data_IF_220320699897
#
_entry.id   IF_220320699897
#
_cell.length_a   1.000
_cell.length_b   1.000
_cell.length_c   1.000
_cell.angle_alpha   90.00
_cell.angle_beta   90.00
_cell.angle_gamma   90.00
#
_symmetry.space_group_name_H-M   'P 1'
#
loop_
_entity.id
_entity.type
_entity.pdbx_description
1 polymer ?
#
# COMPACT_ATOMS: atom_id res chain seq x y z
N UNK A 1 7.22 20.40 -1.18
CA UNK A 1 6.10 21.32 -0.72
C UNK A 1 5.30 21.50 -1.70
N UNK A 2 4.36 21.44 -1.67
CA UNK A 2 2.82 22.38 -2.19
C UNK A 2 2.36 23.09 -1.85
N UNK A 3 2.89 24.46 -2.54
CA UNK A 3 2.57 26.00 -2.61
C UNK A 3 0.95 26.09 -3.08
N UNK A 4 0.09 26.20 -2.19
CA UNK A 4 -1.25 26.75 -1.88
C UNK A 4 -1.82 27.92 -2.79
N UNK A 5 -0.63 28.91 -3.23
CA UNK A 5 -0.82 30.16 -3.64
C UNK A 5 -0.28 30.25 -4.92
N UNK A 6 0.39 29.01 -5.41
CA UNK A 6 0.38 29.06 -6.87
C UNK A 6 0.51 27.63 -7.30
N UNK A 7 -1.00 27.12 -7.35
CA UNK A 7 -0.96 25.73 -7.75
C UNK A 7 -0.42 25.35 -9.25
N UNK A 8 0.68 24.54 -9.19
CA UNK A 8 1.38 24.07 -10.36
C UNK A 8 1.01 22.63 -10.79
N UNK A 9 0.50 21.58 -12.39
CA UNK A 9 0.76 20.84 -12.07
C UNK A 9 1.94 20.12 -13.06
N UNK A 10 3.30 19.86 -12.10
CA UNK A 10 4.61 19.64 -12.22
C UNK A 10 4.52 18.16 -13.66
N UNK A 11 3.83 17.63 -13.37
CA UNK A 11 2.98 16.24 -14.51
C UNK A 11 1.85 16.17 -14.51
N UNK A 12 1.89 15.36 -15.85
CA UNK A 12 0.43 14.97 -16.70
C UNK A 12 0.45 13.85 -17.35
N UNK A 13 -0.28 13.00 -17.17
CA UNK A 13 -0.23 11.49 -17.94
C UNK A 13 -1.82 11.38 -18.48
N UNK A 14 -1.58 10.91 -19.91
CA UNK A 14 -2.82 10.55 -20.15
C UNK A 14 -2.78 9.18 -20.84
N UNK A 15 -3.44 8.32 -20.74
CA UNK A 15 -3.54 6.51 -21.10
C UNK A 15 -4.32 6.81 -22.53
N UNK A 16 -3.63 6.12 -23.57
CA UNK A 16 -4.73 6.08 -24.59
C UNK A 16 -5.75 4.52 -24.68
N UNK A 17 -6.79 5.19 -24.75
CA UNK A 17 -8.12 3.45 -24.70
C UNK A 17 -7.17 2.78 -25.53
N UNK A 18 -7.58 1.75 -25.03
CA UNK A 18 -8.38 1.06 -23.96
C UNK A 18 -7.93 1.26 -22.53
N UNK A 19 -6.72 1.62 -21.96
CA UNK A 19 -6.12 1.74 -20.88
C UNK A 19 -6.86 2.47 -19.79
N UNK A 20 -7.03 2.42 -18.63
CA UNK A 20 -7.93 3.47 -17.97
C UNK A 20 -7.42 3.50 -16.38
N UNK A 21 -7.07 4.41 -15.72
CA UNK A 21 -6.67 4.52 -14.39
C UNK A 21 -7.56 3.83 -13.22
N UNK A 22 -7.52 2.67 -12.76
CA UNK A 22 -8.74 1.91 -12.15
C UNK A 22 -8.06 2.56 -10.02
N UNK A 23 -6.82 2.84 -9.95
CA UNK A 23 -6.03 3.82 -9.24
C UNK A 23 -7.21 4.67 -8.35
N UNK A 24 -7.40 4.38 -7.32
CA UNK A 24 -8.09 5.57 -6.76
C UNK A 24 -7.24 6.33 -5.72
N UNK A 25 -6.02 6.58 -5.39
CA UNK A 25 -4.95 7.49 -4.86
C UNK A 25 -3.80 7.17 -5.82
N UNK A 26 -3.47 8.30 -6.40
CA UNK A 26 -1.75 7.88 -7.19
C UNK A 26 -0.81 8.01 -5.75
N UNK A 27 0.10 7.45 -5.58
CA UNK A 27 1.40 7.70 -4.43
C UNK A 27 2.57 8.14 -5.27
N UNK A 28 3.27 9.07 -4.70
CA UNK A 28 4.57 9.91 -4.83
C UNK A 28 5.64 10.01 -3.90
N UNK A 29 6.83 8.89 -4.50
CA UNK A 29 7.57 8.58 -3.62
C UNK A 29 8.74 8.24 -4.25
N UNK A 30 9.97 8.26 -4.03
CA UNK A 30 11.08 8.12 -4.12
C UNK A 30 11.01 6.25 -4.15
N UNK A 31 10.63 5.48 -5.45
CA UNK A 31 10.39 4.36 -5.25
C UNK A 31 11.82 3.53 -5.53
N UNK A 32 12.74 3.82 -6.23
CA UNK A 32 13.91 3.65 -6.78
C UNK A 32 15.91 4.40 -5.91
N UNK A 33 14.77 5.09 -5.20
CA UNK A 33 15.57 5.75 -4.02
C UNK A 33 17.09 6.75 -4.82
N UNK A 34 16.56 7.23 -5.87
CA UNK A 34 17.77 8.14 -6.78
C UNK A 34 17.47 9.80 -6.64
N UNK A 35 16.64 9.78 -5.40
CA UNK A 35 15.94 11.21 -4.68
C UNK A 35 15.09 12.04 -5.28
N UNK A 36 14.39 11.16 -6.36
CA UNK A 36 13.33 12.04 -7.21
C UNK A 36 11.85 11.22 -6.92
N UNK A 37 10.96 11.17 -6.73
CA UNK A 37 9.93 10.93 -6.68
C UNK A 37 9.42 10.32 -7.66
N UNK A 38 8.89 9.01 -8.12
CA UNK A 38 8.25 8.74 -8.79
C UNK A 38 6.72 8.98 -8.65
N UNK A 39 5.33 8.39 -9.62
CA UNK A 39 4.38 8.50 -9.59
C UNK A 39 3.69 7.19 -9.60
N UNK A 40 3.29 6.48 -8.45
CA UNK A 40 2.64 5.20 -8.30
C UNK A 40 1.55 5.13 -8.72
N UNK A 41 0.52 4.33 -9.25
CA UNK A 41 -1.03 3.73 -9.54
C UNK A 41 -1.43 2.47 -10.17
N UNK A 42 -2.35 2.35 -10.53
CA UNK A 42 -2.96 0.97 -11.01
C UNK A 42 -3.53 1.49 -12.38
N UNK A 43 -3.33 0.73 -13.32
CA UNK A 43 -3.96 1.16 -14.37
C UNK A 43 -4.74 -0.32 -14.86
N UNK A 44 -5.94 -0.44 -15.64
CA UNK A 44 -5.96 -1.31 -16.49
C UNK A 44 -6.66 -1.05 -17.79
N UNK A 45 -7.07 -2.80 -18.31
CA UNK A 45 -7.45 -2.36 -19.46
C UNK A 45 -8.45 -3.71 -19.60
N UNK A 46 -9.47 -4.39 -20.72
CA UNK A 46 -10.18 -5.14 -20.45
C UNK A 46 -9.38 -6.78 -21.01
N UNK A 47 -8.40 -6.71 -21.60
CA UNK A 47 -7.29 -7.67 -22.14
C UNK A 47 -6.82 -8.23 -21.07
N UNK A 48 -6.21 -7.60 -20.17
CA UNK A 48 -5.34 -7.62 -19.25
C UNK A 48 -5.55 -8.03 -17.87
N UNK A 49 -6.60 -7.26 -17.85
CA UNK A 49 -6.80 -6.24 -16.68
C UNK A 49 -5.72 -5.38 -15.42
N UNK A 50 -5.59 -5.64 -14.67
CA UNK A 50 -4.78 -4.38 -13.23
C UNK A 50 -3.54 -4.54 -13.40
N UNK A 51 -2.67 -3.64 -13.52
CA UNK A 51 -1.67 -3.92 -12.65
C UNK A 51 -1.01 -2.43 -12.24
N UNK A 52 0.35 -2.25 -11.61
CA UNK A 52 1.02 -1.31 -10.79
C UNK A 52 1.44 -0.65 -12.24
N UNK A 53 1.47 0.29 -12.41
CA UNK A 53 2.01 1.20 -13.29
C UNK A 53 3.17 2.35 -12.26
N UNK A 54 4.26 2.23 -12.90
CA UNK A 54 5.37 3.31 -12.29
C UNK A 54 5.29 4.38 -13.16
N UNK A 55 5.24 6.21 -13.23
CA UNK A 55 5.76 6.90 -13.89
C UNK A 55 6.91 7.84 -13.19
N UNK A 56 7.89 8.32 -13.70
CA UNK A 56 8.95 9.30 -13.97
C UNK A 56 8.34 10.33 -12.99
N UNK A 57 9.01 11.30 -12.79
CA UNK A 57 8.42 12.64 -11.70
C UNK A 57 7.93 13.68 -13.50
N UNK A 58 8.32 13.39 -14.45
CA UNK A 58 7.93 13.99 -15.89
C UNK A 58 6.54 13.42 -16.08
N UNK A 59 5.82 12.37 -15.73
CA UNK A 59 4.83 12.10 -15.93
C UNK A 59 5.02 11.35 -17.06
N UNK A 60 6.26 10.42 -17.58
CA UNK A 60 6.29 9.39 -18.55
C UNK A 60 6.09 7.73 -17.85
N UNK A 61 5.66 6.90 -18.70
CA UNK A 61 5.55 5.53 -17.66
C UNK A 61 6.99 4.79 -17.74
N UNK A 62 7.19 4.47 -16.56
CA UNK A 62 9.03 3.57 -16.80
C UNK A 62 8.98 2.31 -16.43
N UNK A 63 7.93 2.15 -15.91
CA UNK A 63 8.02 0.26 -15.38
C UNK A 63 6.15 0.26 -15.27
N UNK A 64 5.82 -1.47 -15.25
CA UNK A 64 4.53 -1.78 -14.27
C UNK A 64 4.40 -3.28 -14.15
N UNK A 65 4.09 -3.27 -13.25
CA UNK A 65 4.26 -4.88 -12.25
C UNK A 65 3.56 -6.31 -13.28
N UNK A 66 3.97 -7.38 -12.74
CA UNK A 66 3.26 -8.24 -13.15
C UNK A 66 1.59 -8.12 -13.30
N UNK A 67 1.19 -8.86 -14.35
CA UNK A 67 -0.28 -8.90 -14.70
C UNK A 67 -0.72 -10.60 -13.92
N UNK A 68 -2.33 -10.17 -13.02
CA UNK A 68 -2.61 -11.33 -12.89
C UNK A 68 -3.88 -11.63 -13.46
N UNK A 69 -3.99 -11.17 -14.47
CA UNK A 69 -5.40 -11.20 -15.24
C UNK A 69 -6.37 -10.80 -14.33
N UNK A 70 -7.52 -9.94 -14.77
CA UNK A 70 -8.50 -9.45 -14.19
C UNK A 70 -8.65 -9.35 -12.64
N UNK A 71 -9.34 -8.16 -11.97
CA UNK A 71 -9.12 -7.95 -10.42
C UNK A 71 -8.39 -6.70 -9.87
N UNK A 72 -8.66 -6.35 -9.22
CA UNK A 72 -8.01 -4.88 -8.18
C UNK A 72 -6.83 -5.00 -7.77
N UNK A 73 -5.98 -3.93 -8.41
CA UNK A 73 -4.88 -4.14 -7.30
C UNK A 73 -4.69 -2.80 -6.17
N UNK A 74 -4.71 -2.81 -5.13
CA UNK A 74 -5.13 -2.24 -3.83
C UNK A 74 -3.96 -1.73 -3.39
N UNK A 75 -3.09 -0.68 -3.87
CA UNK A 75 -2.15 -0.06 -3.23
C UNK A 75 -2.55 0.45 -2.30
N UNK A 76 -0.97 0.89 -1.03
CA UNK A 76 -1.65 0.80 0.13
C UNK A 76 -0.39 1.50 0.81
N UNK A 77 0.72 1.90 0.51
CA UNK A 77 1.70 2.22 0.96
C UNK A 77 3.34 2.24 0.31
N UNK A 78 3.72 2.93 0.46
CA UNK A 78 5.07 3.10 -0.16
C UNK A 78 6.21 3.39 1.52
N UNK A 79 6.90 2.14 1.73
CA UNK A 79 7.82 2.81 2.88
C UNK A 79 8.92 2.09 2.43
N UNK A 80 9.89 2.34 3.67
CA UNK A 80 11.44 1.43 3.62
C UNK A 80 11.18 -0.04 4.28
N UNK A 81 9.93 -0.51 3.59
CA UNK A 81 10.04 -1.81 4.02
C UNK A 81 11.28 -3.18 3.70
N UNK A 82 11.83 -2.91 2.86
CA UNK A 82 12.71 -3.60 2.18
C UNK A 82 13.97 -4.11 2.98
N UNK A 83 14.82 -5.11 3.10
CA UNK A 83 16.03 -5.17 3.59
C UNK A 83 16.51 -3.89 3.48
N UNK A 84 17.87 -3.19 4.62
CA UNK A 84 18.76 -2.38 4.30
C UNK A 84 17.59 -0.96 4.11
N UNK A 85 16.76 -1.22 4.61
CA UNK A 85 15.41 -0.15 4.37
C UNK A 85 15.02 0.74 2.88
N UNK A 86 15.46 -0.68 1.76
CA UNK A 86 15.21 -0.09 0.39
C UNK A 86 13.44 0.01 0.52
N UNK A 87 13.32 1.36 -0.34
CA UNK A 87 11.44 1.77 -0.82
C UNK A 87 11.14 0.84 -1.37
N UNK A 88 9.99 0.41 -1.14
CA UNK A 88 9.07 -0.57 -1.28
C UNK A 88 7.60 -0.05 -1.28
N UNK A 89 6.87 -0.67 -2.54
CA UNK A 89 5.78 -0.70 -2.11
C UNK A 89 5.02 -1.61 -1.81
N UNK A 90 4.08 -1.25 -0.53
CA UNK A 90 2.72 -2.70 -0.20
C UNK A 90 1.82 -2.39 -1.14
N UNK A 91 1.28 -3.45 -1.48
CA UNK A 91 -0.37 -4.20 -2.22
C UNK A 91 -1.08 -4.98 -2.14
N UNK A 92 -2.15 -4.87 -1.59
CA UNK A 92 -3.46 -6.08 -1.78
C UNK A 92 -3.47 -6.63 -3.85
N UNK A 93 -3.45 -7.85 -3.97
CA UNK A 93 -3.52 -8.52 -4.92
C UNK A 93 -5.08 -9.16 -4.62
N UNK A 94 -6.09 -8.42 -5.35
CA UNK A 94 -7.64 -8.69 -5.43
C UNK A 94 -7.66 -8.99 -3.76
N UNK A 95 -8.10 -7.80 -3.21
CA UNK A 95 -8.48 -8.00 -1.63
C UNK A 95 -9.44 -8.80 -1.75
N UNK A 96 -10.48 -8.90 -2.61
CA UNK A 96 -12.04 -9.69 -2.31
C UNK A 96 -11.90 -11.15 -2.65
N UNK A 97 -10.91 -12.03 -3.13
CA UNK A 97 -10.58 -12.94 -3.61
C UNK A 97 -9.57 -13.49 -3.59
N UNK A 98 -7.91 -12.90 -3.35
CA UNK A 98 -6.56 -13.73 -3.62
C UNK A 98 -6.26 -13.14 -2.52
N UNK A 99 -6.76 -12.11 -2.19
CA UNK A 99 -6.71 -11.74 -0.22
C UNK A 99 -4.26 -12.25 -0.18
N UNK A 100 -3.90 -11.60 -1.05
CA UNK A 100 -2.73 -11.75 -0.89
C UNK A 100 -1.72 -10.23 -1.13
N UNK A 101 -0.96 -10.03 0.24
CA UNK A 101 -0.44 -9.17 0.42
C UNK A 101 1.35 -9.04 -0.54
N UNK A 102 1.43 -8.03 -1.53
CA UNK A 102 2.51 -8.17 -1.98
C UNK A 102 3.18 -6.76 -1.85
N UNK A 103 4.63 -7.05 -2.00
CA UNK A 103 5.45 -6.28 -1.79
C UNK A 103 6.54 -5.93 -3.14
N UNK A 104 6.17 -4.77 -3.92
CA UNK A 104 7.10 -4.23 -5.07
C UNK A 104 8.45 -3.23 -4.36
N UNK A 105 9.27 -4.10 -5.64
CA UNK A 105 10.56 -2.90 -5.79
C UNK A 105 10.60 -2.47 -7.11
N UNK A 106 11.12 -1.38 -7.41
CA UNK A 106 11.75 -0.90 -8.71
C UNK A 106 12.86 -0.88 -8.20
N UNK A 107 13.69 -1.62 -9.49
CA UNK A 107 15.21 -1.79 -9.70
C UNK A 107 15.42 -2.21 -10.84
N UNK A 108 16.58 -1.65 -11.55
CA UNK A 108 16.86 -1.26 -12.50
C UNK A 108 15.92 -0.72 -13.59
N UNK A 109 14.63 -0.57 -13.31
CA UNK A 109 13.54 0.24 -14.55
C UNK A 109 12.82 -1.02 -14.71
N UNK A 110 12.85 -2.50 -13.75
CA UNK A 110 12.01 -3.33 -13.52
C UNK A 110 11.13 -3.49 -11.90
N UNK A 111 9.68 -3.86 -12.81
CA UNK A 111 8.75 -3.19 -11.10
C UNK A 111 8.18 -4.63 -10.67
N UNK A 112 9.15 -5.43 -9.95
CA UNK A 112 8.99 -6.79 -9.18
C UNK A 112 8.40 -7.16 -8.35
N UNK A 113 7.64 -8.33 -8.24
CA UNK A 113 7.15 -8.15 -6.48
C UNK A 113 7.99 -9.23 -5.81
N UNK A 114 8.87 -8.81 -4.40
CA UNK A 114 9.90 -9.09 -3.94
C UNK A 114 9.68 -9.98 -2.66
N UNK A 115 8.32 -9.67 -1.98
CA UNK A 115 8.10 -10.61 -1.30
C UNK A 115 6.12 -10.71 -1.31
N UNK A 116 5.41 -11.97 -0.42
CA UNK A 116 4.21 -12.22 -0.65
C UNK A 116 3.92 -12.82 0.67
N UNK A 117 2.94 -12.25 1.49
CA UNK A 117 2.12 -12.85 2.62
C UNK A 117 0.55 -13.26 1.98
N UNK A 118 -0.09 -14.20 1.81
CA UNK A 118 -1.53 -14.80 2.17
C UNK A 118 -2.11 -14.31 3.41
N UNK A 119 -3.72 -14.30 3.33
CA UNK A 119 -4.38 -14.24 4.48
C UNK A 119 -5.08 -12.97 4.60
N UNK A 120 -4.59 -12.15 4.21
CA UNK A 120 -5.03 -10.27 4.06
C UNK A 120 -6.20 -9.71 2.85
N UNK A 121 -7.04 -8.86 3.59
CA UNK A 121 -7.32 -8.16 2.79
C UNK A 121 -7.68 -7.15 3.20
N UNK A 122 -7.31 -6.11 2.63
CA UNK A 122 -7.23 -4.51 2.45
C UNK A 122 -8.64 -3.62 2.38
N UNK A 123 -9.57 -4.90 1.87
CA UNK A 123 -10.83 -4.11 1.02
C UNK A 123 -11.86 -5.33 1.02
N UNK A 124 -13.16 -4.89 1.46
CA UNK A 124 -14.31 -6.12 1.13
C UNK A 124 -15.16 -5.18 0.23
N UNK A 125 -15.87 -6.00 -0.81
CA UNK A 125 -16.10 -5.83 -1.95
C UNK A 125 -17.95 -4.61 -1.67
N UNK A 126 -18.08 -3.80 -1.97
CA UNK A 126 -18.84 -3.22 -1.51
C UNK A 126 -18.51 -1.66 -0.66
N UNK A 127 -17.82 -2.13 0.20
CA UNK A 127 -17.30 -1.14 1.11
C UNK A 127 -16.88 0.46 0.17
N UNK A 128 -17.21 1.13 1.35
CA UNK A 128 -16.54 2.63 0.81
C UNK A 128 -14.71 2.94 1.59
N UNK A 129 -14.85 1.64 2.97
CA UNK A 129 -13.90 1.90 3.55
C UNK A 129 -12.42 1.58 2.47
N UNK A 130 -11.67 2.32 1.80
CA UNK A 130 -10.20 2.20 0.97
C UNK A 130 -9.28 2.10 1.95
N UNK A 131 -9.09 2.81 3.16
CA UNK A 131 -7.57 3.12 3.47
C UNK A 131 -7.88 1.99 5.17
N UNK A 132 -7.32 0.91 4.43
CA UNK A 132 -7.03 -0.02 4.90
C UNK A 132 -5.98 -1.09 5.56
N UNK A 133 -4.94 0.14 5.78
CA UNK A 133 -3.40 -0.26 6.22
C UNK A 133 -2.70 0.87 6.64
N UNK A 134 -2.34 0.93 7.52
CA UNK A 134 -1.14 1.90 8.14
C UNK A 134 0.26 1.43 7.93
N UNK A 135 1.50 1.92 7.61
CA UNK A 135 3.00 2.06 7.53
C UNK A 135 3.12 2.75 8.55
N UNK A 136 4.01 1.62 9.74
CA UNK A 136 4.78 2.30 10.65
C UNK A 136 5.72 1.74 10.74
N UNK A 137 6.92 1.55 11.93
CA UNK A 137 7.86 0.72 12.89
C UNK A 137 6.66 1.20 14.38
N UNK A 138 6.18 0.29 14.33
CA UNK A 138 5.24 0.46 15.62
C UNK A 138 5.72 -0.34 17.10
N UNK A 139 6.53 -1.17 16.85
CA UNK A 139 7.69 -1.25 17.98
C UNK A 139 8.83 -0.62 18.25
N UNK A 140 9.08 -0.03 17.55
CA UNK A 140 10.27 1.06 18.09
C UNK A 140 11.74 0.30 17.66
N UNK A 141 11.38 -1.36 16.54
CA UNK A 141 12.64 -1.86 16.66
C UNK A 141 14.04 -1.16 15.90
N UNK A 142 13.57 -0.31 14.79
CA UNK A 142 13.92 -0.09 13.50
C UNK A 142 13.07 -0.43 12.08
N UNK A 143 12.18 -1.52 12.31
CA UNK A 143 11.62 -2.44 10.94
C UNK A 143 10.60 -1.55 10.81
N UNK A 144 10.10 -1.10 9.74
CA UNK A 144 8.84 -0.56 9.48
C UNK A 144 8.06 -1.71 8.94
N UNK A 145 6.69 -2.12 9.40
CA UNK A 145 5.40 -3.31 9.65
C UNK A 145 4.21 -2.21 8.51
N UNK A 146 3.49 -2.99 7.85
CA UNK A 146 2.46 -2.90 7.29
C UNK A 146 1.43 -3.67 8.39
N UNK A 147 0.78 -2.45 8.97
CA UNK A 147 -0.49 -3.03 9.67
C UNK A 147 -1.93 -3.32 8.68
N UNK A 148 -2.21 -4.54 8.57
CA UNK A 148 -3.55 -4.70 7.67
C UNK A 148 -4.02 -5.56 8.32
N UNK A 149 -5.62 -5.68 7.88
CA UNK A 149 -6.38 -6.77 8.65
C UNK A 149 -6.74 -7.77 7.64
N UNK A 150 -6.74 -9.18 8.77
CA UNK A 150 -6.81 -10.58 8.14
C UNK A 150 -8.24 -10.98 7.18
N UNK A 151 -8.16 -11.62 6.28
CA UNK A 151 -9.37 -12.20 5.99
C UNK A 151 -11.14 -12.15 6.22
N UNK A 152 -10.87 -12.26 7.23
CA UNK A 152 -11.59 -12.08 8.21
C UNK A 152 -12.21 -11.28 8.61
N UNK A 153 -11.36 -10.25 8.69
CA UNK A 153 -10.90 -8.71 9.40
C UNK A 153 -11.51 -8.52 10.43
N UNK A 154 -11.46 -9.88 11.48
CA UNK A 154 -11.49 -10.27 12.78
C UNK A 154 -10.06 -9.58 13.74
N UNK A 155 -8.81 -9.41 13.20
CA UNK A 155 -7.54 -9.41 13.49
C UNK A 155 -6.79 -7.70 12.72
N UNK A 156 -5.84 -7.14 13.40
CA UNK A 156 -5.05 -6.31 12.35
C UNK A 156 -4.10 -7.41 12.58
N UNK A 157 -2.84 -7.76 11.71
CA UNK A 157 -1.68 -8.16 11.59
C UNK A 157 -0.51 -7.04 11.14
N UNK A 158 0.67 -7.40 11.83
CA UNK A 158 1.65 -6.67 11.19
C UNK A 158 2.62 -7.23 10.18
N UNK A 159 2.92 -6.98 8.99
CA UNK A 159 3.75 -7.85 8.23
C UNK A 159 5.24 -7.00 8.37
N UNK A 160 6.18 -7.69 8.52
CA UNK A 160 7.34 -6.72 8.16
C UNK A 160 8.25 -7.41 7.23
N UNK A 161 8.76 -7.13 6.44
CA UNK A 161 9.94 -7.90 5.19
C UNK A 161 10.98 -8.63 5.82
N UNK A 162 11.71 -9.55 5.79
CA UNK A 162 12.60 -10.55 6.37
C UNK A 162 13.70 -11.31 5.21
N UNK A 163 14.65 -10.29 4.96
CA UNK A 163 15.78 -10.44 4.39
C UNK A 163 14.83 -10.98 2.61
N UNK A 164 14.69 -12.29 1.88
CA UNK A 164 14.23 -12.44 0.67
C UNK A 164 12.57 -12.92 1.03
N UNK A 165 11.68 -12.33 2.13
CA UNK A 165 10.57 -12.91 2.32
C UNK A 165 9.42 -11.68 3.38
N UNK A 166 8.33 -12.35 3.38
CA UNK A 166 7.71 -11.21 4.18
C UNK A 166 6.83 -12.28 5.17
N UNK A 167 6.24 -11.73 6.78
CA UNK A 167 5.94 -12.82 7.56
C UNK A 167 5.27 -11.77 8.83
N UNK A 168 3.98 -11.98 9.09
CA UNK A 168 3.43 -11.78 10.33
C UNK A 168 4.21 -11.95 11.48
N UNK A 169 4.44 -10.60 12.43
CA UNK A 169 5.10 -10.63 13.39
C UNK A 169 4.68 -10.61 14.64
N UNK A 170 3.20 -10.08 14.89
CA UNK A 170 2.13 -10.24 15.59
C UNK A 170 1.03 -9.63 15.33
N UNK A 171 -0.25 -9.83 16.10
CA UNK A 171 -1.42 -9.79 15.92
C UNK A 171 -2.44 -9.30 16.91
N UNK A 172 -3.25 -7.84 16.55
CA UNK A 172 -4.23 -7.50 17.76
C UNK A 172 -5.71 -8.01 17.28
N UNK A 173 -6.64 -8.50 17.91
CA UNK A 173 -7.91 -9.08 18.03
C UNK A 173 -8.69 -7.93 18.23
N UNK A 174 -10.01 -7.57 17.43
CA UNK A 174 -11.20 -6.59 17.23
C UNK A 174 -12.16 -7.00 18.21
N UNK A 175 -12.46 -8.51 18.45
CA UNK A 175 -13.88 -9.04 18.72
C UNK A 175 -14.71 -8.62 17.75
N UNK A 176 -14.92 -7.86 16.93
CA UNK A 176 -15.27 -7.94 15.86
C UNK A 176 -14.98 -7.69 14.70
N UNK A 177 -15.82 -7.58 13.63
CA UNK A 177 -15.75 -7.26 12.29
C UNK A 177 -14.85 -5.97 12.01
N UNK A 178 -13.50 -5.55 11.40
CA UNK A 178 -13.35 -4.11 10.95
C UNK A 178 -14.46 -3.37 10.27
N UNK A 179 -14.89 -2.53 10.69
CA UNK A 179 -15.88 -1.76 9.66
C UNK A 179 -15.77 -0.17 9.41
N UNK A 180 -14.02 0.19 10.05
CA UNK A 180 -13.78 1.50 9.68
C UNK A 180 -12.66 1.64 8.78
N UNK A 181 -12.11 2.65 8.48
CA UNK A 181 -10.54 2.75 7.66
C UNK A 181 -9.87 2.38 8.78
N UNK A 182 -8.56 2.38 8.74
CA UNK A 182 -7.32 2.16 9.67
C UNK A 182 -6.45 3.55 9.46
N UNK A 183 -6.36 4.26 10.42
CA UNK A 183 -5.61 5.31 10.65
C UNK A 183 -3.94 5.09 11.57
N UNK A 184 -3.10 6.12 11.61
CA UNK A 184 -1.97 5.69 11.93
C UNK A 184 -1.40 7.76 11.56
N UNK A 185 -1.62 7.98 13.12
CA UNK A 185 -0.60 9.33 13.34
C UNK A 185 0.63 9.40 14.18
N UNK A 186 1.71 10.08 13.86
CA UNK A 186 2.91 10.08 14.47
C UNK A 186 2.50 11.14 15.62
N UNK A 187 3.71 10.80 16.51
CA UNK A 187 3.40 11.40 17.74
C UNK A 187 4.55 12.49 18.29
N UNK A 188 4.71 13.29 18.89
CA UNK A 188 5.80 13.68 19.27
C UNK A 188 6.96 13.33 19.79
N UNK A 189 7.05 12.71 20.60
CA UNK A 189 8.07 11.64 21.04
C UNK A 189 8.33 10.54 19.87
N UNK A 190 8.02 10.61 18.82
CA UNK A 190 8.17 9.74 17.78
C UNK A 190 7.54 8.46 17.52
N UNK A 191 6.62 8.30 18.47
CA UNK A 191 5.75 7.16 18.76
C UNK A 191 4.75 7.13 17.71
N UNK A 192 3.71 6.26 17.25
CA UNK A 192 2.23 6.27 16.27
C UNK A 192 1.38 5.91 17.28
N UNK A 193 0.24 6.74 17.12
CA UNK A 193 -0.91 6.00 17.69
C UNK A 193 -2.00 5.65 16.34
N UNK A 194 -2.46 4.82 16.97
CA UNK A 194 -3.51 3.52 15.62
C UNK A 194 -4.80 3.83 15.74
N UNK A 195 -5.66 4.13 15.09
CA UNK A 195 -7.12 4.49 15.38
C UNK A 195 -7.97 3.01 14.40
N UNK A 196 -8.64 2.09 14.97
CA UNK A 196 -9.99 0.98 14.23
C UNK A 196 -10.78 1.17 14.83
N UNK A 197 -12.21 1.07 14.29
CA UNK A 197 -13.42 0.77 14.96
C UNK A 197 -14.41 -0.92 13.95
N UNK A 198 -15.06 -1.25 14.91
CA UNK A 198 -15.90 -2.27 14.52
C UNK A 198 -17.20 -1.63 14.65
N UNK A 199 -18.71 -2.59 14.81
CA UNK A 199 -19.47 -1.89 14.46
C UNK A 199 -20.05 -1.64 16.22
N UNK A 200 -19.16 -2.04 16.88
CA UNK A 200 -19.37 -1.69 18.43
C UNK A 200 -18.26 -0.98 19.16
N UNK A 201 -17.39 -1.18 18.64
CA UNK A 201 -16.11 -0.89 19.69
C UNK A 201 -15.25 0.18 18.75
N UNK A 202 -14.71 1.26 19.56
CA UNK A 202 -13.84 1.98 18.77
C UNK A 202 -12.16 1.38 19.72
N UNK A 203 -10.80 1.43 18.84
CA UNK A 203 -9.73 1.11 19.55
C UNK A 203 -8.53 2.07 19.06
N UNK A 204 -7.83 2.52 20.29
CA UNK A 204 -7.01 3.42 19.88
C UNK A 204 -5.86 2.57 20.88
N UNK A 205 -4.58 2.68 19.71
CA UNK A 205 -3.25 2.12 19.88
C UNK A 205 -2.46 3.16 20.37
N UNK A 206 -1.44 3.12 21.40
CA UNK A 206 -0.41 3.94 21.09
C UNK A 206 0.68 3.50 22.01
N UNK A 207 2.08 3.43 21.81
CA UNK A 207 3.17 3.07 22.72
C UNK A 207 3.62 4.61 22.68
#
# INVERSE_FOLDING_TARGET
MVDPTNPEVVARTVLDAPLVFEGLQPLVADLNDDGKPEIVTTIADSENGARIAVYSPAGERIATGPVYGPGWRHQLAVAPFGPKDATELAAVLKPHVTHTLEYYQLEDGELSVRATVDGVSSHTYGSRNLDGAVAADFDDDGTVELLVPTTDRRRLVAVSRISSDARIQWEWELGGQLTSNLTGVGLEDGGVAVGAATAEDVFVWSA
#
